data_IF_384798378864
#
_entry.id   IF_384798378864
#
_cell.length_a   1.000
_cell.length_b   1.000
_cell.length_c   1.000
_cell.angle_alpha   90.00
_cell.angle_beta   90.00
_cell.angle_gamma   90.00
#
_symmetry.space_group_name_H-M   'P 1'
#
loop_
_entity.id
_entity.type
_entity.pdbx_description
1 polymer ?
#
# COMPACT_ATOMS: atom_id res chain seq x y z
N UNK A 1 -69.72 33.53 52.00
CA UNK A 1 -69.68 32.80 50.13
C UNK A 1 -68.48 32.82 49.57
N UNK A 2 -67.17 32.82 49.22
CA UNK A 2 -66.42 31.44 49.51
C UNK A 2 -66.94 30.91 47.82
N UNK A 3 -65.62 31.79 46.97
CA UNK A 3 -64.47 31.40 46.91
C UNK A 3 -64.31 29.48 46.84
N UNK A 4 -64.79 29.10 45.31
CA UNK A 4 -64.34 27.40 44.77
C UNK A 4 -65.16 27.66 43.75
N UNK A 5 -64.99 27.76 42.72
CA UNK A 5 -65.15 27.54 41.24
C UNK A 5 -63.48 28.32 40.27
N UNK A 6 -62.78 28.01 40.65
CA UNK A 6 -61.64 28.20 39.69
C UNK A 6 -60.18 27.43 39.74
N UNK A 7 -61.07 25.98 40.12
CA UNK A 7 -59.79 24.99 39.85
C UNK A 7 -60.32 23.39 39.32
N UNK A 8 -60.97 23.58 38.60
CA UNK A 8 -61.50 22.03 37.59
C UNK A 8 -61.46 22.11 36.16
N UNK A 9 -60.81 22.64 35.90
CA UNK A 9 -60.64 22.46 34.46
C UNK A 9 -58.83 22.64 33.60
N UNK A 10 -58.21 22.72 34.90
CA UNK A 10 -56.89 22.80 34.50
C UNK A 10 -55.99 21.56 34.94
N UNK A 11 -56.47 20.55 35.49
CA UNK A 11 -56.33 19.01 35.70
C UNK A 11 -56.29 17.82 35.00
N UNK A 12 -56.98 18.24 33.68
CA UNK A 12 -57.38 17.28 32.48
C UNK A 12 -56.10 17.17 31.51
N UNK A 13 -54.55 18.16 31.49
CA UNK A 13 -54.03 18.14 30.43
C UNK A 13 -52.93 17.85 30.66
N UNK A 14 -52.48 17.56 31.44
CA UNK A 14 -50.89 16.96 31.76
C UNK A 14 -50.72 15.65 32.62
N UNK A 15 -51.33 14.55 31.85
CA UNK A 15 -51.35 13.30 32.02
C UNK A 15 -50.75 11.68 31.15
N UNK A 16 -50.74 12.74 30.06
CA UNK A 16 -50.40 12.16 28.66
C UNK A 16 -49.21 12.42 27.26
N UNK A 17 -48.62 12.99 28.49
CA UNK A 17 -47.32 13.62 27.40
C UNK A 17 -45.82 13.35 28.30
N UNK A 18 -45.62 12.24 29.02
CA UNK A 18 -44.18 12.07 29.39
C UNK A 18 -44.07 10.86 29.43
N UNK A 19 -43.96 9.96 28.21
CA UNK A 19 -43.57 9.32 27.52
C UNK A 19 -42.24 10.46 26.45
N UNK A 20 -41.50 11.01 27.44
CA UNK A 20 -40.71 11.09 26.37
C UNK A 20 -39.42 10.06 25.63
N UNK A 21 -39.25 9.35 24.87
CA UNK A 21 -38.39 8.49 24.87
C UNK A 21 -36.89 8.98 24.80
N UNK A 22 -36.50 8.78 26.31
CA UNK A 22 -35.06 9.18 26.26
C UNK A 22 -34.09 8.39 25.75
N UNK A 23 -33.34 8.68 25.27
CA UNK A 23 -32.40 8.31 24.24
C UNK A 23 -31.71 6.88 25.20
N UNK A 24 -31.59 5.82 24.57
CA UNK A 24 -31.26 5.22 25.31
C UNK A 24 -29.59 4.80 25.34
N UNK A 25 -28.76 5.62 26.10
CA UNK A 25 -27.34 5.81 26.36
C UNK A 25 -26.43 4.53 26.83
N UNK A 26 -27.39 3.68 27.32
CA UNK A 26 -26.53 2.35 27.10
C UNK A 26 -25.88 2.09 25.99
N UNK A 27 -24.70 1.46 25.76
CA UNK A 27 -24.13 1.20 24.73
C UNK A 27 -24.47 -0.28 24.19
N UNK A 28 -24.77 -1.46 25.50
CA UNK A 28 -25.18 -2.58 25.66
C UNK A 28 -26.53 -2.63 25.74
N UNK A 29 -27.99 -1.73 25.06
CA UNK A 29 -28.80 -1.83 25.02
C UNK A 29 -29.17 -2.95 23.76
N UNK A 30 -29.53 -3.87 23.42
CA UNK A 30 -30.26 -4.67 22.37
C UNK A 30 -31.15 -3.86 21.38
N UNK A 31 -31.87 -2.83 21.97
CA UNK A 31 -32.74 -1.57 20.94
C UNK A 31 -31.51 -0.58 21.26
N UNK A 32 -30.38 -0.33 21.43
CA UNK A 32 -29.66 1.25 20.93
C UNK A 32 -29.29 0.86 19.21
N UNK A 33 -29.44 2.35 18.57
CA UNK A 33 -29.92 1.92 17.27
C UNK A 33 -28.47 2.45 16.68
N UNK A 34 -27.46 2.75 17.45
CA UNK A 34 -26.26 2.96 17.13
C UNK A 34 -25.18 1.75 17.19
N UNK A 35 -25.50 0.45 18.20
CA UNK A 35 -24.58 -0.11 18.86
C UNK A 35 -25.42 -1.76 18.58
N UNK A 36 -26.81 -1.17 18.66
CA UNK A 36 -27.29 -2.70 18.92
C UNK A 36 -26.69 -3.73 19.83
N UNK A 37 -26.43 -3.18 21.08
CA UNK A 37 -26.43 -4.16 22.19
C UNK A 37 -24.61 -4.58 22.40
N UNK A 38 -23.90 -4.09 21.27
CA UNK A 38 -22.61 -5.11 20.91
C UNK A 38 -21.47 -3.93 20.62
N UNK A 39 -20.05 -4.41 20.78
CA UNK A 39 -18.92 -3.80 21.02
C UNK A 39 -19.47 -3.21 19.57
N UNK A 40 -18.52 -1.53 19.02
CA UNK A 40 -18.63 -1.22 17.81
C UNK A 40 -16.75 -0.93 17.19
N UNK A 41 -16.55 -0.53 16.05
CA UNK A 41 -15.42 -0.19 16.18
C UNK A 41 -14.26 -1.04 16.21
N UNK A 42 -14.20 -2.50 16.10
CA UNK A 42 -13.55 -3.63 16.06
C UNK A 42 -12.50 -3.59 14.56
N UNK A 43 -11.17 -2.90 14.59
CA UNK A 43 -10.43 -3.28 13.52
C UNK A 43 -9.09 -3.58 13.96
N UNK A 44 -8.65 -4.55 13.25
CA UNK A 44 -7.41 -5.26 13.29
C UNK A 44 -6.57 -4.69 11.98
N UNK A 45 -4.72 -4.66 12.57
CA UNK A 45 -3.77 -4.45 11.78
C UNK A 45 -2.92 -5.30 12.14
N UNK A 46 -2.17 -5.10 11.06
CA UNK A 46 -1.05 -6.37 11.64
C UNK A 46 0.31 -5.29 10.64
N UNK A 47 1.08 -6.46 12.00
CA UNK A 47 2.45 -5.93 11.48
C UNK A 47 3.51 -6.73 11.96
N UNK A 48 3.94 -7.84 11.13
CA UNK A 48 4.68 -8.85 10.55
C UNK A 48 3.51 -9.93 11.49
N UNK A 49 4.49 -10.76 12.79
CA UNK A 49 3.42 -11.66 13.57
C UNK A 49 2.74 -11.41 14.59
N UNK A 50 2.47 -10.10 14.42
CA UNK A 50 1.30 -9.20 15.15
C UNK A 50 -0.02 -8.85 14.87
N UNK A 51 -0.80 -8.93 14.99
CA UNK A 51 -2.07 -8.84 15.15
C UNK A 51 -2.15 -7.61 15.84
N UNK A 52 -2.79 -6.40 16.17
CA UNK A 52 -3.30 -5.97 16.96
C UNK A 52 -4.54 -5.06 16.47
N UNK A 53 -5.65 -6.04 17.66
CA UNK A 53 -7.32 -5.18 17.56
C UNK A 53 -7.28 -4.24 18.22
N UNK A 54 -8.06 -3.23 17.84
CA UNK A 54 -8.50 -2.05 18.65
C UNK A 54 -10.06 -1.95 18.05
N UNK A 55 -11.02 -1.40 19.17
CA UNK A 55 -12.55 -0.89 19.30
C UNK A 55 -12.37 -0.22 19.96
N UNK A 56 -14.08 0.67 19.76
CA UNK A 56 -14.46 1.58 20.67
C UNK A 56 -14.83 1.45 22.49
N UNK A 57 -14.07 1.94 22.99
CA UNK A 57 -14.31 2.41 24.47
C UNK A 57 -15.67 2.30 24.63
N UNK A 58 -15.78 1.22 25.46
CA UNK A 58 -16.92 1.19 26.41
C UNK A 58 -16.72 1.44 28.21
N UNK A 59 -17.75 2.59 27.87
CA UNK A 59 -17.18 3.06 29.74
C UNK A 59 -18.83 2.46 30.72
N UNK A 60 -18.48 1.70 31.05
CA UNK A 60 -19.75 0.50 31.63
C UNK A 60 -18.68 -0.19 32.87
N UNK A 61 -19.11 0.51 33.75
CA UNK A 61 -18.85 0.11 35.91
C UNK A 61 -18.51 -1.05 35.60
N UNK A 62 -19.47 -1.89 35.03
CA UNK A 62 -19.76 -3.43 35.81
C UNK A 62 -19.36 -4.24 34.79
N UNK A 63 -18.59 -4.06 33.59
CA UNK A 63 -17.52 -4.83 32.40
C UNK A 63 -16.64 -5.90 33.60
N UNK A 64 -16.39 -6.65 33.54
CA UNK A 64 -15.73 -7.70 33.76
C UNK A 64 -14.17 -8.17 32.68
N UNK A 65 -15.06 -7.04 31.49
CA UNK A 65 -13.56 -7.27 30.15
C UNK A 65 -14.18 -8.07 29.09
N UNK A 66 -13.69 -7.74 27.34
CA UNK A 66 -13.82 -8.35 26.36
C UNK A 66 -13.25 -9.36 25.75
N UNK A 67 -14.27 -10.28 25.34
CA UNK A 67 -13.84 -11.48 25.32
C UNK A 67 -13.50 -11.20 23.84
N UNK A 68 -12.37 -12.24 23.63
CA UNK A 68 -11.86 -11.88 21.90
C UNK A 68 -12.23 -13.12 21.38
N UNK A 69 -12.22 -13.45 20.24
CA UNK A 69 -13.01 -14.68 19.60
C UNK A 69 -12.17 -14.28 17.96
N UNK A 70 -11.97 -15.60 18.10
CA UNK A 70 -10.97 -15.67 16.54
C UNK A 70 -11.46 -16.58 15.74
N UNK A 71 -11.42 -16.77 14.23
CA UNK A 71 -11.70 -17.61 13.20
C UNK A 71 -10.81 -18.28 12.17
N UNK A 72 -9.69 -19.05 12.20
CA UNK A 72 -9.02 -19.26 11.03
C UNK A 72 -9.73 -19.90 9.84
N UNK A 73 -9.11 -19.58 8.53
CA UNK A 73 -9.85 -20.59 7.32
C UNK A 73 -9.91 -21.65 7.06
N UNK A 74 -11.01 -22.12 6.47
CA UNK A 74 -11.45 -23.14 6.80
C UNK A 74 -12.33 -24.04 7.90
N UNK A 75 -12.54 -23.34 9.12
CA UNK A 75 -13.02 -23.21 10.31
C UNK A 75 -13.90 -22.66 10.53
N UNK A 76 -15.17 -23.26 10.97
CA UNK A 76 -17.02 -22.44 10.67
C UNK A 76 -17.33 -22.08 11.93
N UNK A 77 -16.29 -22.30 13.21
CA UNK A 77 -17.09 -21.57 14.49
C UNK A 77 -15.91 -20.85 14.84
N UNK A 78 -16.60 -19.53 15.82
CA UNK A 78 -15.08 -18.75 17.09
C UNK A 78 -14.90 -19.56 18.09
N UNK A 79 -13.61 -19.42 18.22
CA UNK A 79 -13.32 -19.76 19.18
C UNK A 79 -12.49 -18.30 19.92
N UNK A 80 -13.02 -18.50 21.55
CA UNK A 80 -12.17 -17.70 22.51
C UNK A 80 -10.51 -17.82 22.46
N UNK A 81 -10.36 -16.55 22.47
CA UNK A 81 -8.34 -16.78 22.32
C UNK A 81 -8.16 -15.49 23.96
N UNK A 82 -8.48 -14.58 23.99
CA UNK A 82 -8.37 -14.31 25.45
C UNK A 82 -9.44 -13.21 25.85
N UNK A 83 -9.08 -12.88 27.13
CA UNK A 83 -10.41 -12.12 27.95
C UNK A 83 -9.57 -10.41 27.92
N UNK A 84 -9.69 -9.62 27.58
CA UNK A 84 -9.24 -8.38 27.83
C UNK A 84 -9.52 -7.64 28.60
N UNK A 85 -8.87 -6.78 29.46
CA UNK A 85 -9.12 -6.03 30.57
C UNK A 85 -10.06 -5.24 30.57
N UNK A 86 -11.19 -4.62 31.17
CA UNK A 86 -12.80 -4.08 31.23
C UNK A 86 -12.29 -2.62 30.72
N UNK A 87 -10.98 -2.29 31.33
CA UNK A 87 -10.34 -1.08 30.82
C UNK A 87 -10.05 -0.55 29.36
N UNK A 88 -9.59 -1.42 28.87
CA UNK A 88 -8.75 -1.57 27.58
C UNK A 88 -9.41 -1.24 25.83
N UNK A 89 -9.12 -1.42 25.18
CA UNK A 89 -9.68 -0.76 24.13
C UNK A 89 -8.61 -1.56 22.71
N UNK A 90 -7.89 -2.18 23.59
CA UNK A 90 -6.84 -2.87 22.55
C UNK A 90 -6.88 -4.23 22.83
N UNK A 91 -6.18 -5.50 21.99
CA UNK A 91 -5.39 -6.48 22.25
C UNK A 91 -4.61 -7.10 20.68
N UNK A 92 -2.97 -7.48 21.73
CA UNK A 92 -2.31 -7.65 20.37
C UNK A 92 -2.38 -9.63 21.03
N UNK A 93 -2.60 -10.23 19.44
CA UNK A 93 -2.64 -11.46 19.34
C UNK A 93 -1.13 -11.53 18.69
N UNK A 94 -0.71 -12.80 19.14
CA UNK A 94 0.64 -12.61 18.93
C UNK A 94 0.79 -14.56 18.21
N UNK A 95 -0.25 -15.50 18.17
CA UNK A 95 -1.02 -16.41 17.97
C UNK A 95 -0.98 -17.00 16.00
N UNK A 96 -0.23 -15.61 15.43
CA UNK A 96 -1.03 -15.58 14.23
C UNK A 96 0.17 -15.99 13.30
N UNK A 97 -0.10 -17.07 12.47
CA UNK A 97 0.53 -17.59 11.18
C UNK A 97 0.11 -16.55 10.17
N UNK A 98 1.23 -16.63 9.15
CA UNK A 98 1.69 -15.82 7.78
C UNK A 98 0.61 -16.55 6.93
N UNK A 99 0.50 -15.63 6.05
CA UNK A 99 -0.79 -16.39 4.91
C UNK A 99 -2.13 -16.57 5.16
N UNK A 100 -2.31 -16.84 6.20
CA UNK A 100 -3.49 -17.76 6.53
C UNK A 100 -4.67 -16.22 6.53
N UNK A 101 -5.99 -16.57 6.64
CA UNK A 101 -6.64 -15.39 6.95
C UNK A 101 -7.15 -15.57 8.63
N UNK A 102 -7.41 -14.80 8.78
CA UNK A 102 -7.86 -14.63 10.02
C UNK A 102 -9.08 -13.64 10.37
N UNK A 103 -10.00 -14.21 11.01
CA UNK A 103 -11.30 -13.09 11.44
C UNK A 103 -11.55 -13.29 12.70
N UNK A 104 -11.56 -12.09 13.31
CA UNK A 104 -12.13 -11.51 14.48
C UNK A 104 -13.45 -10.96 14.85
N UNK A 105 -13.98 -11.12 16.09
CA UNK A 105 -15.21 -10.27 16.50
C UNK A 105 -14.53 -10.09 18.11
N UNK A 106 -15.23 -9.35 18.65
CA UNK A 106 -15.34 -9.26 19.87
C UNK A 106 -16.79 -9.58 20.96
N UNK A 107 -16.84 -9.62 22.29
CA UNK A 107 -18.22 -9.23 23.31
C UNK A 107 -17.79 -8.65 24.48
N UNK A 108 -18.45 -7.68 25.12
CA UNK A 108 -18.36 -7.32 26.42
C UNK A 108 -18.83 -7.99 27.20
N UNK A 109 -18.06 -8.48 28.53
CA UNK A 109 -18.54 -9.33 29.67
C UNK A 109 -18.68 -8.54 30.81
N UNK A 110 -19.85 -8.88 31.58
CA UNK A 110 -20.15 -8.47 32.82
C UNK A 110 -20.65 -10.13 33.59
N UNK A 111 -20.37 -9.77 35.30
CA UNK A 111 -20.81 -11.15 35.73
C UNK A 111 -21.61 -12.07 35.48
N UNK A 112 -22.72 -11.56 35.23
CA UNK A 112 -23.80 -12.16 34.72
C UNK A 112 -24.28 -11.91 33.30
N UNK A 113 -23.43 -11.47 32.15
CA UNK A 113 -24.20 -11.09 31.45
C UNK A 113 -22.86 -11.18 29.69
N UNK A 114 -23.04 -11.59 28.57
CA UNK A 114 -22.12 -11.35 27.90
C UNK A 114 -22.94 -10.93 26.50
N UNK A 115 -22.59 -9.89 25.65
CA UNK A 115 -23.06 -8.82 24.79
C UNK A 115 -23.57 -9.94 23.30
N UNK A 116 -23.87 -9.46 22.47
CA UNK A 116 -24.21 -9.93 21.21
C UNK A 116 -22.51 -9.77 20.90
N UNK A 117 -22.19 -10.47 19.33
CA UNK A 117 -20.44 -10.55 18.97
C UNK A 117 -20.71 -9.02 18.05
N UNK A 118 -19.59 -8.13 18.47
CA UNK A 118 -19.05 -7.21 16.89
C UNK A 118 -19.39 -7.77 15.78
N UNK A 119 -19.55 -6.68 15.00
CA UNK A 119 -19.18 -7.37 13.40
C UNK A 119 -17.37 -7.71 13.15
N UNK A 120 -17.52 -8.77 12.13
CA UNK A 120 -16.46 -9.24 11.85
C UNK A 120 -15.10 -8.46 11.20
N UNK A 121 -13.99 -8.13 11.27
CA UNK A 121 -13.03 -7.49 11.12
C UNK A 121 -11.76 -8.82 10.53
N UNK A 122 -11.44 -8.76 9.59
CA UNK A 122 -10.96 -9.69 8.89
C UNK A 122 -9.14 -9.24 8.19
N UNK A 123 -8.26 -9.84 9.13
CA UNK A 123 -6.60 -9.74 8.59
C UNK A 123 -5.88 -11.20 7.79
N UNK A 124 -5.03 -10.80 6.97
CA UNK A 124 -3.74 -12.04 6.45
C UNK A 124 -2.64 -11.24 7.17
N UNK A 125 -2.42 -11.80 8.24
CA UNK A 125 -0.81 -11.30 8.89
C UNK A 125 0.39 -12.01 7.79
N UNK A 126 1.26 -11.15 7.71
CA UNK A 126 2.64 -11.61 6.64
C UNK A 126 3.55 -10.79 6.93
N UNK A 127 4.71 -10.91 6.11
CA UNK A 127 6.12 -10.42 6.51
C UNK A 127 6.50 -8.89 5.88
N UNK A 128 5.70 -8.35 5.27
CA UNK A 128 5.55 -7.53 4.49
C UNK A 128 4.76 -6.10 4.49
N UNK A 129 5.14 -4.98 4.31
CA UNK A 129 3.84 -3.89 4.19
C UNK A 129 4.06 -3.24 3.32
N UNK A 130 3.16 -1.93 2.89
CA UNK A 130 3.40 -1.61 1.29
C UNK A 130 2.94 -0.11 1.76
N UNK A 131 3.71 0.84 1.12
CA UNK A 131 3.99 2.14 1.09
C UNK A 131 3.22 2.33 -0.17
N UNK A 132 2.35 3.25 -0.53
CA UNK A 132 1.54 4.53 -0.97
C UNK A 132 1.65 5.61 -1.25
N UNK A 133 2.00 6.54 -2.08
CA UNK A 133 2.20 7.51 -2.67
C UNK A 133 0.48 8.22 -3.20
N UNK A 134 0.57 9.18 -2.63
CA UNK A 134 -1.35 9.85 -2.81
C UNK A 134 -1.00 11.11 -3.50
N UNK A 135 -0.87 11.51 -4.36
CA UNK A 135 -1.02 13.07 -5.24
C UNK A 135 -2.18 13.86 -4.63
N UNK A 136 -3.33 13.58 -4.52
CA UNK A 136 -3.98 14.58 -4.37
C UNK A 136 -4.42 14.83 -2.62
N UNK A 137 -4.02 14.34 -2.41
CA UNK A 137 -3.93 14.18 -0.75
C UNK A 137 -2.79 14.75 -0.09
N UNK A 138 -1.48 14.48 -1.25
CA UNK A 138 -0.22 15.12 -0.29
C UNK A 138 0.54 14.00 0.71
N UNK A 139 -0.06 12.79 0.90
CA UNK A 139 0.28 11.88 1.73
C UNK A 139 0.33 10.44 1.70
N UNK A 140 1.03 9.79 2.19
CA UNK A 140 1.88 8.55 1.91
C UNK A 140 0.96 7.93 3.18
N UNK A 141 0.29 6.31 2.45
CA UNK A 141 -0.10 5.30 3.34
C UNK A 141 0.54 4.34 3.33
N UNK A 142 0.60 3.49 5.19
CA UNK A 142 1.23 2.77 4.97
C UNK A 142 0.42 1.44 5.10
N UNK A 143 0.28 0.26 4.17
CA UNK A 143 -1.06 -0.61 4.28
C UNK A 143 0.25 -2.01 5.05
N UNK A 144 -1.03 -2.74 5.44
CA UNK A 144 -0.73 -4.06 6.08
C UNK A 144 -0.57 -4.97 4.97
N UNK A 145 0.23 -5.75 5.13
CA UNK A 145 1.16 -7.27 3.99
C UNK A 145 -0.28 -7.53 3.14
N UNK A 146 -1.78 -7.74 3.15
CA UNK A 146 -2.83 -8.03 2.47
C UNK A 146 -3.47 -7.26 1.87
N UNK A 147 -2.90 -5.51 2.29
CA UNK A 147 -3.04 -4.32 1.53
C UNK A 147 -4.90 -3.80 1.40
N UNK A 148 -4.90 -4.29 2.97
CA UNK A 148 -6.12 -3.89 3.18
C UNK A 148 -6.36 -2.99 4.45
N UNK A 149 -5.39 -3.26 5.49
CA UNK A 149 -5.88 -1.98 6.43
C UNK A 149 -4.50 -0.99 6.39
N UNK A 150 -4.79 0.01 7.02
CA UNK A 150 -3.76 1.09 7.02
C UNK A 150 -2.89 0.90 8.48
N UNK A 151 -1.76 0.66 8.42
CA UNK A 151 -0.85 0.90 9.32
C UNK A 151 -0.80 2.31 10.03
N UNK A 152 -0.29 3.38 9.54
CA UNK A 152 0.00 4.73 9.09
C UNK A 152 -0.09 5.82 8.38
N UNK A 153 -0.87 6.92 8.42
CA UNK A 153 -0.84 7.71 7.33
C UNK A 153 -0.27 8.78 7.81
N UNK A 154 1.10 9.81 6.54
CA UNK A 154 2.17 10.52 6.97
C UNK A 154 2.41 11.15 5.92
N UNK A 155 3.15 12.72 5.83
CA UNK A 155 3.17 13.36 5.10
C UNK A 155 2.96 14.54 4.65
N UNK A 156 3.26 15.40 4.10
CA UNK A 156 2.39 16.70 3.58
C UNK A 156 3.03 17.15 2.92
N UNK A 157 3.37 16.22 1.19
CA UNK A 157 3.97 16.34 0.07
C UNK A 157 2.89 17.19 -0.68
N UNK A 158 3.84 18.36 -1.31
CA UNK A 158 2.90 19.31 -2.49
C UNK A 158 1.94 18.25 -3.33
N UNK A 159 3.15 17.12 -4.05
CA UNK A 159 2.33 15.98 -4.64
C UNK A 159 3.64 14.91 -4.88
N UNK A 160 3.80 14.22 -3.67
CA UNK A 160 4.45 12.91 -4.28
C UNK A 160 3.83 12.54 -5.30
N UNK A 161 5.18 11.81 -6.12
CA UNK A 161 5.11 11.50 -7.36
C UNK A 161 5.65 9.80 -7.32
N UNK A 162 7.22 9.23 -6.70
CA UNK A 162 7.05 8.24 -7.16
C UNK A 162 7.98 7.61 -4.96
N UNK A 163 8.01 6.59 -4.95
CA UNK A 163 8.49 6.30 -3.54
C UNK A 163 9.56 4.97 -4.07
N UNK A 164 10.19 4.80 -3.06
CA UNK A 164 11.11 3.76 -3.15
C UNK A 164 11.27 2.66 -1.56
N UNK A 165 11.52 1.71 -0.66
CA UNK A 165 11.53 1.52 0.71
C UNK A 165 12.98 0.49 0.43
N UNK A 166 13.91 1.48 1.22
CA UNK A 166 15.17 0.84 1.71
C UNK A 166 14.46 -0.21 3.14
N UNK A 167 14.48 -1.09 2.84
CA UNK A 167 14.18 -1.90 3.65
C UNK A 167 15.21 -2.77 4.62
N UNK A 168 15.95 -2.98 4.04
CA UNK A 168 17.24 -3.22 5.38
C UNK A 168 17.57 -1.82 6.30
N UNK A 169 17.50 -0.68 5.97
CA UNK A 169 17.66 0.45 7.20
C UNK A 169 16.34 0.96 7.21
N UNK A 170 14.90 0.10 7.27
CA UNK A 170 13.78 1.09 7.58
C UNK A 170 13.26 2.00 6.97
N UNK A 171 13.87 2.82 5.63
CA UNK A 171 13.64 4.20 5.21
C UNK A 171 12.49 3.95 4.41
N UNK A 172 11.90 5.20 3.78
CA UNK A 172 10.82 4.92 2.12
C UNK A 172 11.74 6.39 1.80
N UNK A 173 12.05 6.25 0.77
CA UNK A 173 12.33 7.52 0.13
C UNK A 173 11.42 8.31 -0.78
N UNK A 174 10.87 9.46 -1.23
CA UNK A 174 10.16 9.97 -1.75
C UNK A 174 10.55 10.94 -2.64
N UNK A 175 10.09 11.23 -3.67
CA UNK A 175 10.16 12.41 -4.64
C UNK A 175 8.83 13.03 -4.70
N UNK A 176 9.02 14.29 -4.96
CA UNK A 176 7.76 15.21 -5.20
C UNK A 176 7.72 16.25 -6.74
N UNK A 177 6.55 16.01 -7.35
CA UNK A 177 6.90 16.87 -8.41
C UNK A 177 6.46 18.15 -8.33
N UNK A 178 5.91 18.33 -7.22
CA UNK A 178 5.25 20.34 -7.01
C UNK A 178 5.78 20.62 -6.33
N UNK A 179 5.98 20.20 -4.77
CA UNK A 179 6.60 20.48 -3.42
C UNK A 179 8.20 20.47 -4.11
N UNK A 180 9.03 19.61 -4.70
CA UNK A 180 10.47 19.70 -5.08
C UNK A 180 10.57 18.98 -3.84
N UNK A 181 10.11 18.29 -3.11
CA UNK A 181 10.93 17.46 -1.97
C UNK A 181 11.65 16.33 -2.72
N UNK A 182 13.14 16.11 -2.16
CA UNK A 182 13.55 14.86 -2.12
C UNK A 182 13.13 14.44 -0.79
N UNK A 183 12.92 13.61 -0.28
CA UNK A 183 12.55 13.36 1.08
C UNK A 183 12.68 11.86 1.39
N UNK A 184 13.42 11.68 3.11
CA UNK A 184 13.31 10.36 3.42
C UNK A 184 12.36 9.77 4.54
N UNK A 185 11.87 9.49 4.91
CA UNK A 185 11.04 9.19 6.22
C UNK A 185 11.60 7.68 6.37
N UNK A 186 11.27 7.53 8.11
CA UNK A 186 11.45 6.61 8.40
C UNK A 186 10.23 5.28 8.64
N UNK A 187 10.63 3.74 9.14
CA UNK A 187 9.52 3.12 9.09
C UNK A 187 8.25 3.70 10.05
N UNK A 188 8.35 4.79 11.08
CA UNK A 188 6.88 5.69 11.58
C UNK A 188 6.52 6.45 10.77
N UNK A 189 6.70 7.01 9.60
CA UNK A 189 6.50 8.21 8.92
C UNK A 189 6.85 9.55 9.40
N UNK A 190 8.14 9.55 9.96
CA UNK A 190 9.24 10.85 10.45
C UNK A 190 9.92 11.33 9.17
N UNK A 191 10.16 12.62 8.88
CA UNK A 191 10.75 13.05 8.06
C UNK A 191 12.18 13.15 8.70
N UNK A 192 12.77 12.89 7.86
CA UNK A 192 15.04 12.49 7.88
C UNK A 192 15.20 13.62 6.99
N UNK A 193 15.66 15.22 6.72
CA UNK A 193 15.41 15.96 5.95
C UNK A 193 17.06 15.62 5.06
N UNK A 194 16.14 15.82 3.60
CA UNK A 194 17.08 16.05 2.54
C UNK A 194 16.79 17.59 2.13
N UNK A 195 18.07 18.19 1.76
CA UNK A 195 18.41 19.20 1.47
C UNK A 195 18.01 20.20 0.31
N UNK A 196 18.04 19.18 -1.17
CA UNK A 196 18.10 19.09 -2.23
C UNK A 196 16.37 19.02 -3.10
N UNK A 197 16.17 20.05 -3.80
CA UNK A 197 14.98 20.22 -4.47
C UNK A 197 15.36 19.58 -5.95
N UNK A 198 14.15 19.05 -6.24
CA UNK A 198 14.19 18.32 -7.53
C UNK A 198 13.05 19.27 -7.99
N UNK A 199 12.79 19.26 -9.72
CA UNK A 199 11.90 19.83 -10.30
C UNK A 199 10.85 19.85 -11.60
N UNK A 200 11.44 18.27 -11.68
CA UNK A 200 10.69 17.17 -12.74
C UNK A 200 11.01 16.08 -12.50
N UNK A 201 11.04 15.36 -11.46
CA UNK A 201 11.63 13.67 -11.21
C UNK A 201 11.21 13.12 -11.72
N UNK A 202 11.61 11.87 -12.69
CA UNK A 202 11.19 11.25 -13.44
C UNK A 202 11.06 9.54 -12.81
N UNK A 203 11.93 9.17 -11.84
CA UNK A 203 12.32 8.12 -11.12
C UNK A 203 13.26 8.43 -9.95
N UNK A 204 13.31 7.05 -9.36
CA UNK A 204 14.69 7.00 -7.90
C UNK A 204 14.58 5.66 -7.77
N UNK A 205 16.10 5.02 -7.38
CA UNK A 205 16.35 3.71 -7.43
C UNK A 205 17.99 3.79 -6.53
N UNK A 206 17.56 2.74 -5.62
CA UNK A 206 18.54 2.43 -4.54
C UNK A 206 19.67 1.74 -4.53
N UNK A 207 20.28 1.90 -4.14
CA UNK A 207 21.27 0.62 -3.76
C UNK A 207 20.98 0.12 -2.37
N UNK A 208 20.55 -1.01 -2.53
CA UNK A 208 19.90 -1.21 -1.32
C UNK A 208 21.73 -2.06 -0.33
N UNK A 209 22.64 -2.00 -0.96
CA UNK A 209 23.89 -2.23 -0.25
C UNK A 209 24.18 -1.49 0.66
N UNK A 210 24.16 -0.36 0.46
CA UNK A 210 24.96 1.05 1.19
C UNK A 210 23.89 2.30 1.03
N UNK A 211 22.80 2.18 0.63
CA UNK A 211 21.48 2.74 1.11
C UNK A 211 21.48 4.62 0.06
N UNK A 212 22.42 4.37 -0.77
CA UNK A 212 22.50 5.18 -2.10
C UNK A 212 21.56 5.25 -3.00
N UNK A 213 21.11 6.65 -3.26
CA UNK A 213 20.10 6.80 -3.88
C UNK A 213 20.30 7.54 -4.96
N UNK A 214 19.87 6.96 -6.33
CA UNK A 214 19.93 7.56 -7.65
C UNK A 214 18.31 8.26 -8.15
N UNK A 215 18.79 9.68 -8.54
CA UNK A 215 17.44 10.17 -8.59
C UNK A 215 17.03 10.73 -10.24
N UNK A 216 16.42 10.27 -11.27
CA UNK A 216 16.53 11.00 -12.22
C UNK A 216 15.45 12.21 -12.48
N UNK A 217 15.80 13.75 -12.36
CA UNK A 217 14.99 15.16 -12.61
C UNK A 217 15.39 15.31 -14.26
N UNK A 218 14.70 14.56 -14.87
CA UNK A 218 14.57 14.86 -16.15
C UNK A 218 14.35 16.02 -16.89
N UNK A 219 13.22 16.83 -16.31
CA UNK A 219 12.95 18.28 -16.55
C UNK A 219 14.04 19.25 -16.15
N UNK A 220 14.75 19.08 -15.33
CA UNK A 220 15.47 20.14 -14.86
C UNK A 220 17.03 19.75 -14.84
N UNK A 221 17.62 18.60 -13.64
CA UNK A 221 18.85 18.67 -13.16
C UNK A 221 19.82 17.16 -13.66
N UNK A 222 18.87 16.57 -14.98
CA UNK A 222 19.20 14.95 -15.45
C UNK A 222 19.51 14.13 -14.14
N UNK A 223 20.51 13.41 -13.72
CA UNK A 223 20.88 12.24 -13.16
C UNK A 223 21.32 13.10 -12.06
N UNK A 224 21.09 12.28 -11.12
CA UNK A 224 22.27 12.65 -9.54
C UNK A 224 22.34 11.76 -8.98
N UNK A 225 23.42 11.49 -8.19
CA UNK A 225 23.53 10.67 -6.80
C UNK A 225 23.53 10.84 -5.76
N UNK A 226 22.79 10.52 -4.71
CA UNK A 226 23.02 11.20 -3.32
C UNK A 226 23.23 9.59 -2.39
N UNK A 227 24.12 10.06 -1.53
CA UNK A 227 24.43 9.08 -0.34
C UNK A 227 22.87 8.65 0.82
N UNK A 228 23.49 7.70 1.51
CA UNK A 228 22.17 7.06 2.36
C UNK A 228 21.47 8.08 3.10
N UNK A 229 22.09 9.19 3.45
CA UNK A 229 21.51 10.73 4.23
C UNK A 229 21.12 11.61 2.96
N UNK A 230 20.93 11.57 2.16
CA UNK A 230 20.61 12.58 0.72
C UNK A 230 21.08 13.21 0.72
N UNK A 231 22.38 13.27 0.91
CA UNK A 231 23.44 14.46 1.00
C UNK A 231 24.11 14.42 -1.17
N UNK A 232 24.12 15.14 -1.52
CA UNK A 232 23.98 14.93 -2.90
C UNK A 232 25.70 14.78 -3.46
N UNK A 233 25.85 13.84 -3.90
CA UNK A 233 27.33 12.95 -3.88
C UNK A 233 27.78 13.80 -5.60
N UNK A 234 26.78 13.95 -6.09
CA UNK A 234 27.10 13.73 -7.85
C UNK A 234 25.53 14.18 -8.85
N UNK A 235 26.34 14.75 -9.51
CA UNK A 235 25.06 15.26 -11.10
C UNK A 235 25.36 15.39 -12.00
N UNK A 236 24.93 14.87 -13.05
CA UNK A 236 25.33 14.36 -14.03
C UNK A 236 24.34 15.15 -15.31
N UNK A 237 24.42 16.50 -15.56
CA UNK A 237 23.36 17.40 -16.31
C UNK A 237 23.09 16.94 -17.46
N UNK A 238 24.25 15.84 -18.04
CA UNK A 238 23.36 15.91 -19.62
C UNK A 238 22.80 14.43 -19.63
N UNK A 239 22.42 14.14 -19.00
CA UNK A 239 20.89 12.87 -19.27
C UNK A 239 19.87 13.53 -18.68
N UNK A 240 19.10 14.35 -19.43
CA UNK A 240 17.81 14.69 -19.19
C UNK A 240 16.45 14.20 -19.61
N UNK A 241 16.90 12.93 -20.31
CA UNK A 241 15.64 12.12 -20.75
C UNK A 241 15.49 10.89 -20.14
N UNK A 242 16.33 10.23 -19.25
CA UNK A 242 16.04 9.23 -18.39
C UNK A 242 14.49 8.69 -18.17
N UNK A 243 13.83 7.79 -18.12
CA UNK A 243 12.51 7.92 -18.03
C UNK A 243 12.24 6.65 -16.63
N UNK A 244 13.62 5.91 -16.61
CA UNK A 244 13.18 4.62 -15.05
C UNK A 244 14.62 4.32 -15.02
N UNK A 245 14.91 4.04 -13.87
CA UNK A 245 16.06 3.53 -12.71
C UNK A 245 15.66 2.33 -12.18
N UNK A 246 17.16 1.52 -12.08
CA UNK A 246 16.84 0.71 -11.02
C UNK A 246 18.83 0.17 -11.34
N UNK A 247 19.25 -0.41 -9.56
CA UNK A 247 20.76 -0.41 -9.77
C UNK A 247 20.70 -2.46 -9.55
N UNK A 248 21.68 -2.52 -10.52
CA UNK A 248 21.89 -4.01 -10.08
C UNK A 248 22.29 -4.17 -9.04
N UNK A 249 21.79 -5.35 -7.98
CA UNK A 249 22.15 -5.76 -6.84
C UNK A 249 23.44 -6.50 -6.48
N UNK A 250 24.13 -7.12 -6.89
CA UNK A 250 25.38 -7.88 -6.84
C UNK A 250 26.24 -6.69 -7.73
N UNK A 251 26.44 -5.91 -8.21
CA UNK A 251 27.22 -4.89 -9.13
C UNK A 251 27.48 -3.59 -8.48
N UNK A 252 26.17 -3.08 -7.85
CA UNK A 252 25.77 -1.87 -7.46
C UNK A 252 25.67 -1.11 -8.58
N UNK A 253 25.58 -1.17 -10.03
CA UNK A 253 25.60 -0.75 -10.90
C UNK A 253 24.00 0.09 -11.27
N UNK A 254 23.95 1.38 -11.65
CA UNK A 254 22.57 1.79 -12.15
C UNK A 254 22.41 1.46 -13.42
N UNK A 255 21.14 0.93 -13.41
CA UNK A 255 20.85 0.82 -14.92
C UNK A 255 19.40 1.79 -15.48
N UNK A 256 20.11 2.91 -16.37
CA UNK A 256 19.18 3.97 -16.22
C UNK A 256 18.37 3.70 -17.82
N UNK A 257 17.41 3.70 -18.33
CA UNK A 257 16.65 3.69 -19.38
C UNK A 257 16.77 5.43 -20.16
N UNK A 258 17.36 5.43 -21.00
CA UNK A 258 17.41 6.69 -21.66
C UNK A 258 16.75 7.12 -22.89
N UNK A 259 15.78 7.97 -23.30
CA UNK A 259 15.09 8.03 -24.55
C UNK A 259 15.59 9.32 -25.19
N UNK A 260 17.20 9.19 -24.84
CA UNK A 260 17.33 9.68 -26.18
C UNK A 260 18.62 8.63 -27.12
N UNK A 261 18.92 8.06 -26.77
CA UNK A 261 19.73 6.90 -27.26
C UNK A 261 18.80 5.66 -27.36
N UNK A 262 17.70 5.49 -26.71
CA UNK A 262 17.06 4.22 -26.62
C UNK A 262 17.31 3.05 -26.24
N UNK A 263 18.34 3.07 -25.07
CA UNK A 263 18.76 1.67 -24.73
C UNK A 263 18.79 2.20 -23.38
N UNK A 264 19.48 1.33 -22.57
CA UNK A 264 19.94 1.12 -20.97
C UNK A 264 21.10 1.57 -21.11
N UNK A 265 21.08 2.78 -20.06
CA UNK A 265 22.83 3.46 -20.01
C UNK A 265 23.42 2.36 -18.62
N UNK A 266 24.50 2.39 -18.45
CA UNK A 266 24.96 1.43 -17.46
C UNK A 266 25.95 2.07 -16.98
N UNK A 267 25.87 2.66 -15.02
CA UNK A 267 26.75 3.28 -14.68
C UNK A 267 27.40 2.31 -13.67
N UNK A 268 28.78 2.96 -13.59
CA UNK A 268 29.07 2.26 -12.30
C UNK A 268 28.62 2.73 -10.72
N UNK A 269 29.04 2.16 -10.44
CA UNK A 269 28.81 2.34 -8.62
C UNK A 269 29.16 3.69 -7.88
N UNK A 270 29.98 4.04 -8.86
CA UNK A 270 30.86 5.68 -8.38
C UNK A 270 30.26 6.81 -9.59
N UNK A 271 29.48 6.47 -10.27
CA UNK A 271 28.52 7.25 -11.66
C UNK A 271 29.19 7.37 -13.27
N UNK A 272 29.94 6.60 -12.83
CA UNK A 272 31.14 6.39 -14.43
C UNK A 272 30.01 5.55 -15.75
N UNK A 273 29.65 6.45 -16.66
CA UNK A 273 29.09 5.72 -17.76
C UNK A 273 29.90 4.77 -18.39
N UNK A 274 30.06 3.45 -18.49
CA UNK A 274 31.08 2.91 -18.92
C UNK A 274 30.27 1.59 -19.65
N UNK A 275 28.95 1.48 -20.21
CA UNK A 275 28.58 0.79 -21.10
C UNK A 275 26.83 1.08 -21.20
N UNK A 276 26.57 0.60 -22.49
CA UNK A 276 25.43 0.46 -23.05
C UNK A 276 24.64 -0.81 -23.54
N UNK A 277 23.63 -1.27 -23.44
CA UNK A 277 23.06 -2.44 -23.28
C UNK A 277 22.88 -2.54 -25.52
N UNK A 278 23.12 -3.59 -25.90
CA UNK A 278 22.94 -3.45 -27.53
C UNK A 278 21.66 -3.51 -27.88
N UNK A 279 20.55 -3.84 -27.31
CA UNK A 279 19.48 -3.95 -27.32
C UNK A 279 18.49 -2.60 -27.75
N UNK A 280 18.50 -2.38 -29.05
CA UNK A 280 17.71 -1.03 -29.18
C UNK A 280 16.20 -0.86 -28.85
N UNK A 281 15.59 0.18 -28.07
CA UNK A 281 14.81 0.49 -27.42
C UNK A 281 13.54 1.18 -28.81
N UNK A 282 12.35 0.32 -28.76
CA UNK A 282 11.35 1.57 -29.28
C UNK A 282 10.63 2.73 -28.40
N UNK A 283 10.03 2.23 -27.52
CA UNK A 283 9.04 3.25 -26.83
C UNK A 283 9.06 2.67 -25.39
N UNK A 284 10.05 3.04 -24.79
CA UNK A 284 10.29 2.56 -23.67
C UNK A 284 9.95 3.18 -22.32
N UNK A 285 9.13 2.95 -21.64
CA UNK A 285 8.25 3.64 -20.16
C UNK A 285 8.95 3.39 -19.22
N UNK A 286 9.41 1.53 -19.01
CA UNK A 286 9.57 1.78 -17.56
C UNK A 286 10.93 0.34 -17.62
N UNK A 287 11.46 0.09 -16.04
CA UNK A 287 12.21 -0.73 -16.26
C UNK A 287 12.45 -1.15 -14.90
N UNK A 288 12.12 -2.84 -14.31
CA UNK A 288 12.42 -3.69 -13.09
C UNK A 288 13.50 -4.46 -12.95
N UNK A 289 13.98 -4.92 -12.25
CA UNK A 289 15.01 -5.55 -11.50
C UNK A 289 14.19 -6.89 -10.99
N UNK A 290 14.84 -8.58 -11.56
CA UNK A 290 14.53 -9.53 -10.37
C UNK A 290 16.26 -9.13 -9.49
N UNK A 291 15.61 -8.74 -8.20
CA UNK A 291 17.22 -8.68 -7.70
C UNK A 291 17.72 -10.16 -6.87
N UNK A 292 17.12 -11.28 -6.90
CA UNK A 292 17.68 -12.70 -6.79
C UNK A 292 18.66 -13.09 -8.19
N UNK A 293 17.66 -12.68 -9.15
CA UNK A 293 18.82 -13.62 -10.46
C UNK A 293 19.44 -12.13 -11.33
N UNK A 294 19.36 -10.85 -10.88
CA UNK A 294 19.62 -9.50 -11.83
C UNK A 294 19.18 -9.79 -13.13
N UNK A 295 18.36 -10.31 -13.47
CA UNK A 295 17.35 -10.22 -14.85
C UNK A 295 16.73 -8.71 -14.93
N UNK A 296 16.95 -8.25 -15.75
CA UNK A 296 15.65 -6.98 -15.95
C UNK A 296 14.87 -6.91 -17.07
N UNK A 297 13.22 -6.60 -16.62
CA UNK A 297 11.96 -6.62 -17.55
C UNK A 297 12.13 -5.31 -17.90
N UNK A 298 11.62 -5.04 -18.85
CA UNK A 298 11.66 -4.13 -19.60
C UNK A 298 10.50 -3.31 -20.37
N UNK A 299 9.81 -2.42 -20.07
CA UNK A 299 8.47 -2.12 -20.75
C UNK A 299 9.33 -1.33 -22.19
N UNK A 300 8.66 -1.97 -22.72
CA UNK A 300 9.10 -1.51 -24.21
C UNK A 300 8.01 -1.12 -25.76
N UNK A 301 7.38 -0.04 -25.55
CA UNK A 301 6.05 0.01 -26.43
C UNK A 301 5.07 -0.63 -26.07
N UNK A 302 4.70 -1.77 -27.42
CA UNK A 302 3.59 -2.69 -27.51
C UNK A 302 4.52 -4.16 -27.29
N UNK A 303 5.66 -4.42 -26.53
CA UNK A 303 6.33 -5.29 -26.00
C UNK A 303 6.71 -5.39 -24.80
N UNK A 304 7.42 -6.57 -24.21
CA UNK A 304 8.34 -6.63 -22.71
C UNK A 304 9.30 -7.46 -23.69
N UNK A 305 10.81 -6.91 -23.01
CA UNK A 305 11.97 -7.15 -23.41
C UNK A 305 12.42 -7.56 -21.69
N UNK A 306 13.57 -8.77 -22.16
CA UNK A 306 14.50 -9.10 -20.56
C UNK A 306 15.83 -9.30 -21.15
N UNK A 307 16.47 -8.39 -20.40
CA UNK A 307 17.70 -8.54 -19.99
C UNK A 307 18.15 -9.67 -18.79
N UNK A 308 19.49 -10.21 -19.20
CA UNK A 308 20.07 -10.86 -18.57
C UNK A 308 21.16 -10.30 -17.62
N UNK A 309 21.69 -10.83 -16.62
CA UNK A 309 22.31 -9.80 -15.75
C UNK A 309 23.47 -9.19 -16.24
N UNK A 310 24.01 -9.68 -17.71
CA UNK A 310 25.18 -8.95 -18.05
C UNK A 310 24.29 -7.76 -19.41
N UNK A 311 23.13 -7.50 -19.39
CA UNK A 311 22.85 -6.63 -20.30
C UNK A 311 22.63 -7.33 -21.75
N UNK A 312 22.60 -8.35 -21.96
CA UNK A 312 22.28 -9.13 -23.69
C UNK A 312 20.43 -9.84 -23.05
N UNK A 313 19.88 -9.40 -24.32
CA UNK A 313 18.52 -9.51 -24.69
C UNK A 313 18.57 -11.21 -24.84
N UNK A 314 17.49 -11.57 -23.75
CA UNK A 314 16.96 -12.72 -23.91
C UNK A 314 15.64 -13.00 -24.76
N UNK A 315 15.29 -14.26 -25.63
CA UNK A 315 14.26 -14.41 -26.25
C UNK A 315 13.37 -14.93 -25.10
N UNK A 316 11.91 -14.56 -25.38
CA UNK A 316 10.72 -14.36 -24.69
C UNK A 316 9.29 -15.06 -25.99
N UNK A 317 8.14 -15.26 -25.31
CA UNK A 317 7.29 -15.21 -25.87
C UNK A 317 6.79 -13.84 -25.95
N UNK A 318 6.48 -13.49 -27.01
CA UNK A 318 6.23 -11.49 -27.21
C UNK A 318 4.48 -11.48 -27.43
N UNK A 319 3.57 -11.91 -26.54
CA UNK A 319 2.87 -11.04 -26.51
C UNK A 319 2.14 -9.89 -27.28
N UNK A 320 1.32 -9.32 -27.91
CA UNK A 320 1.22 -8.21 -28.39
C UNK A 320 -0.07 -7.43 -27.89
N UNK A 321 0.57 -6.23 -26.64
CA UNK A 321 -0.15 -5.40 -26.38
C UNK A 321 -0.31 -3.97 -26.50
N UNK A 322 -1.41 -3.30 -25.91
CA UNK A 322 -1.38 -1.69 -26.27
C UNK A 322 0.05 -0.40 -26.43
N UNK A 323 0.07 -1.00 -25.02
CA UNK A 323 1.68 -0.11 -24.57
C UNK A 323 1.61 -0.73 -23.02
N UNK A 324 2.94 -1.07 -22.60
CA UNK A 324 3.61 -1.98 -21.73
C UNK A 324 3.79 -0.21 -20.99
N UNK A 325 2.89 0.07 -20.10
CA UNK A 325 3.41 1.61 -19.29
C UNK A 325 4.00 1.10 -18.03
N UNK A 326 4.41 -0.02 -17.51
CA UNK A 326 5.08 -0.19 -16.22
C UNK A 326 5.06 -2.09 -16.22
N UNK A 327 6.40 -2.37 -15.66
CA UNK A 327 6.63 -3.18 -15.22
C UNK A 327 7.41 -3.64 -13.89
N UNK A 328 6.87 -4.77 -13.07
CA UNK A 328 7.65 -5.44 -11.74
C UNK A 328 8.27 -6.50 -11.76
N UNK A 329 9.43 -6.92 -11.30
CA UNK A 329 9.55 -8.25 -11.91
C UNK A 329 8.83 -8.96 -10.57
N UNK A 330 8.61 -10.81 -10.87
CA UNK A 330 8.52 -11.46 -9.74
C UNK A 330 9.22 -12.09 -9.39
N UNK A 331 9.91 -11.83 -8.74
CA UNK A 331 11.09 -12.62 -8.05
C UNK A 331 11.09 -14.42 -7.35
N UNK A 332 9.99 -14.29 -7.10
CA UNK A 332 9.33 -15.86 -6.94
C UNK A 332 8.91 -16.74 -7.72
N UNK A 333 8.55 -15.88 -8.76
CA UNK A 333 7.96 -16.87 -10.22
C UNK A 333 9.25 -17.07 -10.99
N UNK A 334 9.59 -15.88 -11.42
CA UNK A 334 11.27 -14.98 -12.01
C UNK A 334 9.77 -14.77 -13.48
N UNK A 335 8.89 -14.35 -12.91
CA UNK A 335 8.11 -13.89 -14.26
C UNK A 335 7.69 -12.14 -14.34
N UNK A 336 7.00 -11.52 -14.49
CA UNK A 336 6.58 -10.49 -14.45
C UNK A 336 5.05 -9.63 -14.26
N UNK A 337 5.14 -8.80 -13.56
CA UNK A 337 3.69 -8.26 -13.64
C UNK A 337 3.61 -6.97 -14.95
N UNK A 338 2.71 -6.63 -15.20
CA UNK A 338 2.93 -5.11 -16.10
C UNK A 338 1.43 -4.63 -16.24
N UNK A 339 1.43 -3.45 -16.51
CA UNK A 339 -0.19 -2.82 -16.69
C UNK A 339 0.16 -2.19 -18.37
N UNK A 340 -1.19 -2.89 -19.23
CA UNK A 340 -1.03 -3.01 -20.59
C UNK A 340 -2.31 -1.85 -20.49
N UNK A 341 -1.32 -0.52 -20.95
CA UNK A 341 -2.50 0.63 -20.84
C UNK A 341 -3.33 1.17 -21.78
N UNK A 342 -4.38 1.29 -21.75
CA UNK A 342 -5.20 2.03 -22.47
C UNK A 342 -6.23 3.61 -22.07
N UNK A 343 -6.44 4.50 -22.83
CA UNK A 343 -6.70 6.06 -22.62
C UNK A 343 -8.42 5.74 -22.08
N UNK A 344 -9.03 4.78 -22.58
CA UNK A 344 -10.14 4.26 -22.80
C UNK A 344 -10.53 4.42 -21.22
N UNK A 345 -11.69 4.41 -20.50
CA UNK A 345 -11.85 4.64 -18.93
C UNK A 345 -12.30 3.14 -19.14
N UNK A 346 -11.37 2.77 -17.91
CA UNK A 346 -11.50 1.35 -17.25
C UNK A 346 -10.83 0.10 -18.80
N UNK A 347 -10.27 0.59 -19.33
CA UNK A 347 -9.77 0.10 -20.48
C UNK A 347 -8.40 -0.20 -20.30
N UNK A 348 -7.32 -0.08 -19.21
CA UNK A 348 -6.05 -0.88 -19.16
C UNK A 348 -6.47 -1.76 -18.61
N UNK A 349 -5.35 -2.79 -18.41
CA UNK A 349 -5.50 -4.09 -18.01
C UNK A 349 -4.07 -4.53 -17.30
N UNK A 350 -4.22 -5.15 -16.13
CA UNK A 350 -3.13 -5.89 -15.37
C UNK A 350 -2.47 -6.98 -15.76
N UNK A 351 -1.50 -7.80 -16.58
CA UNK A 351 -1.27 -8.75 -17.10
C UNK A 351 -0.05 -8.99 -15.89
N UNK A 352 -0.38 -10.72 -15.77
CA UNK A 352 0.82 -11.46 -15.05
C UNK A 352 1.24 -12.00 -16.36
N UNK A 353 2.90 -12.42 -16.22
CA UNK A 353 3.62 -13.33 -17.63
C UNK A 353 4.62 -14.10 -16.81
N UNK A 354 4.79 -15.18 -16.88
CA UNK A 354 5.90 -16.55 -17.15
C UNK A 354 6.97 -15.99 -17.61
N UNK A 355 8.28 -16.59 -16.51
CA UNK A 355 9.66 -16.50 -17.12
C UNK A 355 9.45 -16.65 -18.92
N UNK A 356 8.70 -17.52 -19.08
CA UNK A 356 9.21 -17.55 -20.35
C UNK A 356 8.56 -16.09 -21.90
N UNK A 357 7.82 -15.68 -20.95
CA UNK A 357 7.36 -14.15 -21.71
C UNK A 357 5.61 -14.46 -21.47
N UNK A 358 5.01 -15.84 -21.37
CA UNK A 358 4.08 -16.27 -22.20
C UNK A 358 2.60 -15.46 -20.53
N UNK A 359 1.41 -14.92 -21.14
CA UNK A 359 0.54 -14.23 -20.40
C UNK A 359 0.46 -15.77 -19.46
N UNK A 360 0.49 -15.60 -18.32
CA UNK A 360 -0.51 -16.80 -17.17
C UNK A 360 -2.04 -16.38 -17.14
N UNK A 361 -2.86 -14.54 -16.85
CA UNK A 361 -3.58 -14.19 -16.93
C UNK A 361 -3.67 -12.70 -16.86
N UNK A 362 -4.73 -12.10 -17.20
CA UNK A 362 -5.78 -10.84 -17.53
C UNK A 362 -6.19 -10.53 -16.50
N UNK A 363 -6.11 -8.87 -15.88
CA UNK A 363 -6.86 -8.65 -14.74
C UNK A 363 -7.60 -7.23 -15.56
N UNK A 364 -8.55 -7.19 -15.48
CA UNK A 364 -9.18 -5.76 -16.12
C UNK A 364 -10.32 -4.78 -15.04
N UNK A 365 -10.66 -3.43 -15.82
CA UNK A 365 -11.39 -2.45 -15.30
C UNK A 365 -10.39 -1.76 -14.55
N UNK A 366 -9.07 -1.58 -14.77
CA UNK A 366 -8.46 -0.35 -14.44
C UNK A 366 -8.56 0.60 -15.15
N UNK A 367 -8.31 2.14 -14.81
CA UNK A 367 -8.75 3.31 -14.79
C UNK A 367 -7.60 4.07 -14.60
N UNK A 368 -6.25 4.61 -15.65
CA UNK A 368 -5.02 5.36 -15.76
C UNK A 368 -4.55 4.16 -14.19
N UNK A 369 -4.08 3.36 -14.18
CA UNK A 369 -3.19 3.00 -13.24
C UNK A 369 -2.05 3.34 -13.26
N UNK A 370 -1.39 3.88 -12.61
CA UNK A 370 0.24 4.64 -12.44
C UNK A 370 1.26 3.71 -11.87
N UNK A 371 1.31 2.99 -10.91
CA UNK A 371 2.32 2.38 -10.77
C UNK A 371 1.80 1.00 -10.11
N UNK A 372 2.77 -0.10 -10.18
CA UNK A 372 2.33 -1.57 -9.33
C UNK A 372 3.73 -1.80 -8.60
N UNK A 373 3.41 -2.86 -7.51
CA UNK A 373 4.43 -3.11 -6.86
C UNK A 373 4.14 -5.11 -6.71
N UNK A 374 5.23 -5.63 -6.92
CA UNK A 374 4.98 -7.29 -6.52
C UNK A 374 5.41 -7.56 -4.87
N UNK A 375 4.41 -7.97 -4.06
CA UNK A 375 4.96 -8.51 -2.85
C UNK A 375 6.03 -9.75 -2.74
N UNK A 376 7.28 -9.49 -2.44
CA UNK A 376 8.40 -11.01 -2.64
C UNK A 376 8.40 -11.94 -1.72
N UNK A 377 7.14 -12.11 -0.81
CA UNK A 377 6.99 -13.25 -0.40
C UNK A 377 6.02 -13.86 -0.90
N UNK A 378 4.77 -13.29 -1.65
CA UNK A 378 3.94 -13.94 -2.07
C UNK A 378 3.44 -13.97 -3.82
N UNK A 379 3.96 -13.39 -4.06
CA UNK A 379 4.11 -12.94 -5.72
C UNK A 379 2.77 -12.18 -5.77
N UNK A 380 1.96 -11.61 -4.52
CA UNK A 380 0.98 -10.92 -4.95
C UNK A 380 1.17 -9.33 -5.90
N UNK A 381 0.50 -9.20 -6.35
CA UNK A 381 0.76 -7.76 -7.04
C UNK A 381 -0.32 -6.39 -6.90
N UNK A 382 0.03 -5.44 -6.00
CA UNK A 382 -0.69 -3.58 -5.92
C UNK A 382 -0.46 -3.12 -6.54
N UNK A 383 -1.80 -2.50 -6.81
CA UNK A 383 -1.72 -1.61 -8.72
C UNK A 383 -2.61 -0.26 -7.76
N UNK A 384 -1.53 1.11 -8.06
CA UNK A 384 -2.63 2.10 -7.89
C UNK A 384 -3.50 2.56 -8.78
N UNK A 385 -4.57 2.64 -8.77
CA UNK A 385 -5.67 2.78 -9.43
C UNK A 385 -6.38 3.74 -9.42
N UNK A 386 -5.04 4.85 -10.32
CA UNK A 386 -5.34 6.29 -9.65
C UNK A 386 -6.64 6.85 -10.30
N UNK A 387 -7.37 6.86 -11.33
CA UNK A 387 -8.70 7.38 -11.41
C UNK A 387 -9.50 6.58 -11.25
N UNK A 388 -9.41 5.09 -10.85
CA UNK A 388 -10.64 4.66 -9.99
C UNK A 388 -10.57 5.56 -8.34
N UNK A 389 -9.53 5.43 -7.71
CA UNK A 389 -9.17 6.26 -6.17
C UNK A 389 -9.31 4.84 -5.16
N UNK A 390 -8.55 3.87 -5.83
CA UNK A 390 -7.88 2.85 -4.95
C UNK A 390 -6.72 2.27 -5.27
N UNK A 391 -6.40 1.17 -4.22
CA UNK A 391 -5.33 0.22 -4.03
C UNK A 391 -6.21 -0.93 -4.56
N UNK A 392 -5.03 -1.64 -5.29
CA UNK A 392 -6.04 -3.40 -5.67
C UNK A 392 -5.16 -3.85 -5.67
N UNK A 393 -5.12 -4.93 -4.44
CA UNK A 393 -3.81 -6.11 -4.66
C UNK A 393 -4.62 -7.35 -5.04
N UNK A 394 -3.65 -8.09 -5.85
CA UNK A 394 -4.24 -9.08 -6.63
C UNK A 394 -3.22 -10.65 -6.44
N UNK A 395 -3.76 -11.92 -6.01
CA UNK A 395 -3.08 -12.61 -5.82
C UNK A 395 -2.39 -13.11 -6.74
N UNK A 396 -1.68 -13.71 -6.56
CA UNK A 396 -0.16 -14.10 -7.34
C UNK A 396 -0.96 -15.43 -7.98
N UNK A 397 -2.31 -15.95 -8.32
CA UNK A 397 -2.95 -16.48 -9.05
C UNK A 397 -3.63 -15.99 -10.05
N UNK A 398 -4.07 -14.64 -9.45
CA UNK A 398 -5.04 -13.74 -10.42
C UNK A 398 -6.63 -14.14 -9.52
N UNK A 399 -6.85 -15.29 -8.19
CA UNK A 399 -8.76 -15.42 -8.28
C UNK A 399 -8.72 -14.74 -6.82
N UNK A 400 -8.10 -13.69 -6.21
CA UNK A 400 -8.56 -13.09 -5.42
C UNK A 400 -8.12 -11.30 -4.91
N UNK A 401 -8.69 -10.87 -5.33
CA UNK A 401 -8.85 -9.41 -5.04
C UNK A 401 -8.96 -8.94 -3.82
N UNK A 402 -8.40 -7.82 -3.40
CA UNK A 402 -8.71 -6.76 -2.18
C UNK A 402 -8.42 -5.05 -2.22
N UNK A 403 -9.02 -4.53 -1.89
CA UNK A 403 -9.29 -3.17 -2.15
C UNK A 403 -9.09 -2.41 -0.54
N UNK A 404 -8.14 -1.39 -1.10
CA UNK A 404 -8.06 -0.25 -0.16
C UNK A 404 -8.22 1.34 -1.11
N UNK A 405 -9.64 2.13 -0.17
CA UNK A 405 -10.38 2.61 -1.07
C UNK A 405 -10.54 4.34 -0.32
N UNK A 406 -9.36 4.14 0.52
CA UNK A 406 -9.30 5.75 1.45
C UNK A 406 -7.75 6.41 0.83
N UNK A 407 -8.19 6.37 -0.24
CA UNK A 407 -6.93 7.39 -1.47
C UNK A 407 -7.52 7.98 -2.02
N UNK A 408 -7.27 8.85 -2.72
CA UNK A 408 -8.21 9.48 -3.72
C UNK A 408 -7.47 9.56 -5.18
N UNK A 409 -6.05 9.73 -5.04
CA UNK A 409 -5.02 9.56 -6.76
C UNK A 409 -4.00 9.11 -6.53
N UNK A 410 -4.19 7.65 -6.20
CA UNK A 410 -2.25 6.60 -5.51
C UNK A 410 -1.76 7.01 -7.42
N UNK A 411 -0.16 7.49 -7.07
CA UNK A 411 0.32 7.31 -7.98
C UNK A 411 1.64 6.52 -8.18
N UNK A 412 2.15 6.06 -6.80
CA UNK A 412 3.22 4.84 -6.55
C UNK A 412 2.07 4.15 -5.72
N UNK A 413 3.29 2.86 -5.49
CA UNK A 413 3.59 1.77 -4.39
C UNK A 413 4.18 0.83 -4.48
N UNK A 414 5.00 0.74 -3.19
CA UNK A 414 5.68 0.07 -3.04
C UNK A 414 5.89 -1.33 -2.04
N UNK A 415 6.66 -2.45 -2.37
CA UNK A 415 6.16 -3.47 -1.07
C UNK A 415 7.10 -4.20 -0.73
N UNK A 416 7.49 -4.08 0.83
CA UNK A 416 8.78 -4.70 1.57
C UNK A 416 8.71 -5.19 2.61
N UNK A 417 9.73 -5.88 3.33
CA UNK A 417 9.71 -6.12 5.20
C UNK A 417 9.24 -5.12 5.69
#
# INVERSE_FOLDING_TARGET
MNKKIFWLYCCFVILFAACSDRPRLNPLDPQNPNTLGRPTGLNAVSLRDTVTLRWDRLDIRDLTGFRIYRRLEGQTRFSPIALASPRSNSFRDLGVTFGQLHTYRISAVATDFESPLSDSTTITPGPAFSWVADASSGELIKLTHDGVHEILRTGAFGRPFRLQIDAPRGYVWVIDQSGGAFARLDRNGRFTTSRTRIFGPADLAIDSADGSVWVADSLTNGLMKFDSDGVLLKSFENYKKIAALTVHPATAELWALDRTTLRVLIFSRTGELHAATPAILQRPSDIDIDSRTGKVWIADGNRVLRLNAQGQPEQLASPQFRFVYRVAADEISGGCWLIDFSTAIRGSDVVKLQPTGEELFTSKGFNYPENLAVNPFDGSCLVADFRNGRIVRISADGRDLSFYNRVFSPVDVDTAQ
#
